data_IF_529062583017
#
_entry.id   IF_529062583017
#
_cell.length_a   1.000
_cell.length_b   1.000
_cell.length_c   1.000
_cell.angle_alpha   90.00
_cell.angle_beta   90.00
_cell.angle_gamma   90.00
#
_symmetry.space_group_name_H-M   'P 1'
#
loop_
_entity.id
_entity.type
_entity.pdbx_description
1 polymer ?
#
# COMPACT_ATOMS: atom_id res chain seq x y z
N UNK A 1 1.69 -39.04 -27.92
CA UNK A 1 1.46 -37.67 -28.18
C UNK A 1 1.04 -37.23 -26.72
N UNK A 2 1.33 -37.35 -25.48
CA UNK A 2 0.82 -36.91 -24.23
C UNK A 2 0.99 -36.17 -23.93
N UNK A 3 0.15 -35.32 -23.72
CA UNK A 3 0.28 -33.89 -23.21
C UNK A 3 0.72 -32.86 -22.53
N UNK A 4 2.11 -32.24 -23.35
CA UNK A 4 2.45 -31.56 -22.93
C UNK A 4 2.11 -30.08 -22.44
N UNK A 5 0.60 -29.71 -22.65
CA UNK A 5 0.23 -28.56 -22.78
C UNK A 5 -0.11 -28.41 -21.51
N UNK A 6 -0.72 -29.14 -20.50
CA UNK A 6 -1.00 -28.39 -19.03
C UNK A 6 0.65 -28.29 -17.80
N UNK A 7 1.70 -28.70 -18.58
CA UNK A 7 3.05 -28.53 -17.35
C UNK A 7 3.43 -26.78 -17.62
N UNK A 8 3.57 -26.18 -16.38
CA UNK A 8 4.06 -24.78 -15.84
C UNK A 8 2.91 -23.96 -16.12
N UNK A 9 1.22 -24.07 -16.22
CA UNK A 9 0.59 -22.95 -16.55
C UNK A 9 -0.31 -22.74 -15.33
N UNK A 10 0.09 -21.22 -14.65
CA UNK A 10 -0.54 -21.26 -12.95
C UNK A 10 -1.64 -20.00 -13.34
N UNK A 11 -1.98 -19.66 -12.47
CA UNK A 11 -2.91 -18.35 -12.06
C UNK A 11 -2.04 -17.23 -11.95
N UNK A 12 -2.24 -15.99 -12.36
CA UNK A 12 -1.30 -15.06 -11.54
C UNK A 12 -1.17 -14.77 -10.28
N UNK A 13 -2.30 -15.17 -9.63
CA UNK A 13 -1.75 -14.97 -8.33
C UNK A 13 -1.04 -16.18 -7.06
N UNK A 14 -0.53 -17.42 -8.00
CA UNK A 14 -0.39 -18.21 -7.59
C UNK A 14 1.41 -18.14 -8.30
N UNK A 15 1.29 -17.77 -9.58
CA UNK A 15 2.49 -17.58 -10.23
C UNK A 15 3.24 -16.03 -9.54
N UNK A 16 2.58 -15.08 -9.18
CA UNK A 16 3.15 -13.82 -8.18
C UNK A 16 3.59 -13.74 -6.72
N UNK A 17 2.83 -14.72 -6.35
CA UNK A 17 3.32 -15.09 -4.82
C UNK A 17 4.49 -16.41 -5.03
N UNK A 18 5.27 -17.17 -5.87
CA UNK A 18 6.14 -17.81 -6.39
C UNK A 18 7.27 -16.85 -6.35
N UNK A 19 6.88 -16.09 -7.50
CA UNK A 19 7.91 -15.09 -8.06
C UNK A 19 8.26 -14.03 -7.20
N UNK A 20 7.30 -13.36 -6.07
CA UNK A 20 7.89 -12.06 -5.08
C UNK A 20 8.24 -12.98 -3.82
N UNK A 21 7.70 -14.07 -3.43
CA UNK A 21 7.64 -14.69 -1.97
C UNK A 21 8.01 -15.51 -1.87
N UNK A 22 8.61 -17.09 -2.81
CA UNK A 22 9.10 -18.22 -3.40
C UNK A 22 10.11 -18.24 -2.26
N UNK A 23 11.26 -19.32 -2.61
CA UNK A 23 12.27 -19.21 -1.83
C UNK A 23 13.65 -18.71 -2.78
N UNK A 24 13.43 -18.61 -4.04
CA UNK A 24 13.66 -17.20 -4.35
C UNK A 24 13.56 -16.04 -5.20
N UNK A 25 12.58 -15.74 -4.56
CA UNK A 25 11.29 -14.36 -4.63
C UNK A 25 11.90 -13.40 -4.78
N UNK A 26 11.42 -12.47 -5.63
CA UNK A 26 12.23 -10.86 -5.25
C UNK A 26 12.80 -10.25 -4.36
N UNK A 27 11.42 -10.26 -3.12
CA UNK A 27 11.86 -9.78 -1.95
C UNK A 27 12.88 -10.40 -1.04
N UNK A 28 13.14 -11.87 -1.08
CA UNK A 28 13.65 -12.26 -0.77
C UNK A 28 15.47 -11.73 -1.23
N UNK A 29 15.87 -10.91 -1.83
CA UNK A 29 16.74 -10.89 -2.18
C UNK A 29 17.76 -10.30 -1.33
N UNK A 30 19.19 -10.30 -1.66
CA UNK A 30 19.68 -8.98 -0.69
C UNK A 30 19.74 -7.59 -0.97
N UNK A 31 19.64 -7.63 -1.97
CA UNK A 31 18.91 -5.87 -3.11
C UNK A 31 17.46 -5.16 -1.72
N UNK A 32 16.55 -6.30 -1.97
CA UNK A 32 15.54 -5.67 -1.27
C UNK A 32 14.63 -4.53 -2.49
N UNK A 33 13.41 -4.44 -1.98
CA UNK A 33 12.55 -3.27 -2.85
C UNK A 33 13.33 -2.05 -2.94
N UNK A 34 14.23 -1.42 -1.89
CA UNK A 34 14.99 -0.20 -1.76
C UNK A 34 15.86 -0.14 -2.92
N UNK A 35 16.20 -0.77 -3.51
CA UNK A 35 17.01 -0.82 -4.94
C UNK A 35 16.61 -0.65 -6.00
N UNK A 36 14.93 -0.60 -6.09
CA UNK A 36 14.34 -0.73 -7.57
C UNK A 36 12.92 0.59 -7.63
N UNK A 37 12.88 0.89 -6.11
CA UNK A 37 11.26 1.85 -6.15
C UNK A 37 12.28 3.20 -5.44
N UNK A 38 11.32 4.34 -6.02
CA UNK A 38 11.67 5.33 -5.38
C UNK A 38 9.95 5.66 -4.53
N UNK A 39 9.81 4.88 -3.16
CA UNK A 39 8.48 5.17 -2.60
C UNK A 39 7.93 6.56 -2.04
N UNK A 40 7.11 6.69 -1.19
CA UNK A 40 6.81 8.20 -0.30
C UNK A 40 7.74 8.28 0.85
N UNK A 41 8.25 6.68 1.42
CA UNK A 41 9.26 6.94 2.30
C UNK A 41 10.47 7.42 2.03
N UNK A 42 10.87 7.32 0.68
CA UNK A 42 12.16 7.18 0.54
C UNK A 42 12.31 8.33 -0.46
N UNK A 43 11.04 9.11 -0.44
CA UNK A 43 11.35 10.43 -1.58
C UNK A 43 11.31 11.75 -0.17
N UNK A 44 11.12 11.27 1.16
CA UNK A 44 11.62 12.58 1.69
C UNK A 44 11.17 11.70 3.23
N UNK A 45 11.94 12.50 4.55
CA UNK A 45 11.38 12.63 5.39
C UNK A 45 10.17 13.20 6.62
N UNK A 46 9.49 14.27 5.29
CA UNK A 46 8.19 15.00 5.82
C UNK A 46 7.56 14.01 5.15
N UNK A 47 7.01 12.84 4.88
CA UNK A 47 6.50 11.96 4.56
C UNK A 47 6.24 11.31 5.71
N UNK A 48 7.24 10.61 6.75
CA UNK A 48 7.19 9.91 8.28
C UNK A 48 6.95 10.78 8.99
N UNK A 49 7.40 12.31 8.81
CA UNK A 49 7.15 13.52 9.97
C UNK A 49 5.26 13.52 9.63
N UNK A 50 4.46 13.50 8.55
CA UNK A 50 3.30 13.59 8.29
C UNK A 50 2.60 12.41 8.97
N UNK A 51 3.25 11.28 9.11
CA UNK A 51 2.85 10.03 9.71
C UNK A 51 2.92 9.78 11.22
N UNK A 52 3.98 10.38 11.38
CA UNK A 52 4.82 11.24 13.15
C UNK A 52 2.60 11.85 14.12
N UNK A 53 3.07 13.06 13.27
CA UNK A 53 1.48 13.83 13.32
C UNK A 53 0.35 13.47 13.31
N UNK A 54 0.10 12.61 12.58
CA UNK A 54 -1.16 11.56 12.19
C UNK A 54 -1.12 10.54 13.68
N UNK A 55 -0.17 9.83 14.08
CA UNK A 55 -0.30 9.78 15.36
C UNK A 55 -0.15 9.82 16.34
N UNK A 56 -0.01 11.39 16.38
CA UNK A 56 -0.08 12.10 17.31
C UNK A 56 -1.65 12.52 17.68
N UNK A 57 -2.16 12.06 16.68
CA UNK A 57 -3.51 12.90 16.40
C UNK A 57 -4.48 12.08 16.94
N UNK A 58 -3.92 10.51 16.49
CA UNK A 58 -4.04 9.23 16.95
C UNK A 58 -4.57 9.27 18.75
N UNK A 59 -3.18 9.53 19.33
CA UNK A 59 -2.90 9.43 20.27
C UNK A 59 -3.92 10.98 21.23
N UNK A 60 -4.33 11.60 20.63
CA UNK A 60 -5.36 13.03 21.28
C UNK A 60 -6.64 12.25 21.27
N UNK A 61 -7.01 11.67 20.33
CA UNK A 61 -8.48 10.74 19.92
C UNK A 61 -8.65 10.05 21.27
N UNK A 62 -7.16 9.14 20.93
CA UNK A 62 -7.51 8.10 22.37
C UNK A 62 -7.44 8.28 23.86
N UNK A 63 -7.14 9.71 24.12
CA UNK A 63 -7.07 10.45 25.43
C UNK A 63 -5.73 9.91 26.36
N UNK A 64 -4.82 9.86 25.11
CA UNK A 64 -3.49 9.73 25.03
C UNK A 64 -3.27 8.59 26.51
N UNK A 65 -2.96 7.64 25.92
CA UNK A 65 -3.24 6.35 26.94
C UNK A 65 -1.80 5.85 27.23
N UNK A 66 -1.91 5.14 28.22
CA UNK A 66 -0.27 4.77 28.73
C UNK A 66 0.69 4.01 27.72
N UNK A 67 0.36 3.59 27.05
CA UNK A 67 0.89 2.21 25.91
C UNK A 67 0.16 3.17 24.49
N UNK A 68 0.86 3.10 23.53
CA UNK A 68 0.32 3.87 22.15
C UNK A 68 1.08 2.70 20.68
N UNK A 69 0.56 2.04 20.25
CA UNK A 69 0.87 1.48 19.15
C UNK A 69 1.20 2.27 18.09
N UNK A 70 2.64 2.05 17.60
CA UNK A 70 2.45 1.92 16.15
C UNK A 70 2.67 0.29 15.37
N UNK A 71 2.07 0.41 14.21
CA UNK A 71 2.57 -1.17 13.48
C UNK A 71 2.83 -0.34 11.82
N UNK A 72 3.95 -0.82 11.65
CA UNK A 72 4.14 -0.77 10.25
C UNK A 72 4.22 -1.71 9.13
N UNK A 73 2.61 -2.30 8.64
CA UNK A 73 2.83 -3.15 7.86
C UNK A 73 2.92 -3.11 6.52
N UNK A 74 3.69 -4.35 6.01
CA UNK A 74 5.04 -4.38 5.12
C UNK A 74 6.35 -3.11 5.31
N UNK A 75 6.62 -3.32 6.74
CA UNK A 75 7.65 -2.29 7.08
C UNK A 75 9.17 -2.30 6.19
N UNK A 76 9.03 -3.25 5.08
CA UNK A 76 10.43 -3.69 4.36
C UNK A 76 11.56 -3.59 5.04
N UNK A 77 12.49 -2.25 5.18
CA UNK A 77 13.96 -2.23 6.14
C UNK A 77 13.45 -1.59 7.12
N UNK A 78 11.97 -0.89 7.27
CA UNK A 78 11.85 -0.03 8.45
C UNK A 78 12.10 1.41 8.43
N UNK A 79 12.42 1.87 7.21
CA UNK A 79 12.28 3.10 7.16
C UNK A 79 11.32 4.04 7.68
N UNK A 80 9.82 3.60 7.19
CA UNK A 80 9.03 3.93 7.80
C UNK A 80 8.74 4.53 9.17
N UNK A 81 8.88 3.55 10.21
CA UNK A 81 8.70 3.23 11.85
C UNK A 81 9.81 3.96 12.13
N UNK A 82 10.87 4.13 11.73
CA UNK A 82 12.16 5.01 12.06
C UNK A 82 12.13 6.34 12.26
N UNK A 83 11.76 6.27 11.17
CA UNK A 83 11.15 8.19 10.48
C UNK A 83 10.25 8.40 11.84
N UNK A 84 9.41 7.94 11.67
CA UNK A 84 7.95 8.22 12.23
C UNK A 84 8.58 8.36 14.26
N UNK A 85 9.53 7.34 14.51
CA UNK A 85 9.83 7.56 15.92
C UNK A 85 10.98 8.72 16.14
N UNK A 86 11.82 8.93 15.23
CA UNK A 86 12.54 9.54 14.51
C UNK A 86 11.96 11.59 14.84
N UNK A 87 10.74 11.60 14.40
CA UNK A 87 9.94 12.79 14.13
C UNK A 87 8.85 13.02 15.40
N UNK A 88 8.64 11.56 16.31
CA UNK A 88 7.65 12.00 17.37
C UNK A 88 8.20 13.09 18.30
N UNK A 89 7.17 13.80 19.43
CA UNK A 89 7.78 14.45 20.13
C UNK A 89 7.86 13.30 21.51
N UNK A 90 8.99 13.92 22.14
CA UNK A 90 9.19 12.47 23.17
C UNK A 90 8.52 12.12 24.25
N UNK A 91 7.60 12.70 24.54
CA UNK A 91 6.87 12.58 25.24
C UNK A 91 5.26 11.41 25.18
N UNK A 92 5.36 11.96 23.61
CA UNK A 92 4.98 10.88 22.31
C UNK A 92 5.62 9.07 22.55
N UNK A 93 6.71 9.45 22.17
CA UNK A 93 7.90 8.11 21.87
C UNK A 93 8.17 7.60 22.92
N UNK A 94 8.14 8.24 24.71
CA UNK A 94 8.00 7.65 25.47
C UNK A 94 6.97 6.60 25.97
N UNK A 95 5.73 6.76 25.30
CA UNK A 95 4.99 5.77 25.35
C UNK A 95 4.35 4.92 24.02
N UNK A 96 5.35 4.90 23.20
CA UNK A 96 5.26 4.47 21.84
C UNK A 96 6.12 2.70 21.95
N UNK A 97 5.12 1.73 21.59
CA UNK A 97 5.27 0.58 21.14
C UNK A 97 5.33 0.51 19.64
N UNK A 98 6.83 0.39 19.60
CA UNK A 98 6.65 0.12 17.42
C UNK A 98 6.63 -1.19 17.14
N UNK A 99 6.19 -1.40 16.21
CA UNK A 99 6.15 -2.66 15.40
C UNK A 99 6.38 -2.24 14.10
N UNK A 100 7.31 -3.46 13.35
CA UNK A 100 7.25 -3.58 12.13
C UNK A 100 7.19 -4.97 11.70
N UNK A 101 6.16 -5.20 10.88
CA UNK A 101 5.61 -6.36 10.29
C UNK A 101 6.15 -6.79 9.04
N UNK A 102 6.66 -7.83 8.65
CA UNK A 102 7.32 -7.96 7.57
C UNK A 102 7.81 -9.75 7.49
N UNK A 103 7.79 -9.99 6.43
CA UNK A 103 8.16 -11.45 6.08
C UNK A 103 9.73 -11.87 5.65
N UNK A 104 10.18 -10.47 5.49
CA UNK A 104 11.82 -10.70 5.32
C UNK A 104 12.21 -10.38 7.25
N UNK A 105 13.57 -11.19 6.87
CA UNK A 105 14.77 -11.04 8.56
C UNK A 105 14.90 -9.70 8.87
N UNK A 106 14.37 -9.20 10.21
CA UNK A 106 14.35 -7.70 10.90
C UNK A 106 16.13 -7.46 10.35
N UNK A 107 16.03 -6.56 9.56
CA UNK A 107 17.05 -5.48 8.84
C UNK A 107 18.43 -4.74 10.55
N UNK A 108 19.96 -5.45 10.07
CA UNK A 108 20.84 -4.87 10.86
C UNK A 108 20.54 -3.71 10.60
N UNK A 109 21.24 -3.08 12.55
CA UNK A 109 21.15 -1.72 12.32
C UNK A 109 19.77 -1.15 12.73
N UNK A 110 18.43 -1.84 12.70
CA UNK A 110 17.38 -1.13 12.74
C UNK A 110 17.20 -1.19 14.80
N UNK A 111 16.56 0.44 14.81
CA UNK A 111 16.40 1.14 15.63
C UNK A 111 15.70 -0.05 16.89
N UNK A 112 16.29 -0.16 17.70
CA UNK A 112 16.13 -1.22 19.00
C UNK A 112 14.76 -1.28 19.61
N UNK A 113 13.86 -0.40 19.45
CA UNK A 113 12.70 0.29 19.82
C UNK A 113 11.49 -0.33 19.18
N UNK A 114 12.32 -0.68 17.50
CA UNK A 114 11.31 -1.34 17.15
C UNK A 114 10.81 -3.40 17.04
N UNK A 115 10.12 -3.76 17.73
CA UNK A 115 9.86 -4.93 17.54
C UNK A 115 9.55 -5.38 16.14
N UNK A 116 10.17 -6.89 15.90
CA UNK A 116 10.03 -7.36 14.08
C UNK A 116 9.29 -8.50 14.15
N UNK A 117 8.32 -8.54 13.20
CA UNK A 117 6.92 -9.59 13.90
C UNK A 117 6.80 -10.17 12.24
N UNK A 118 6.54 -11.26 12.06
CA UNK A 118 6.01 -11.20 10.65
C UNK A 118 4.49 -11.64 10.67
N UNK A 119 3.81 -11.55 11.60
CA UNK A 119 2.37 -10.97 11.59
C UNK A 119 1.92 -9.93 12.52
N UNK A 120 0.60 -8.81 12.03
CA UNK A 120 0.41 -8.26 12.94
C UNK A 120 -0.32 -8.55 14.29
N UNK A 121 0.29 -7.76 15.11
CA UNK A 121 -0.03 -8.03 16.49
C UNK A 121 -1.77 -7.61 16.94
N UNK A 122 -1.99 -8.24 17.44
CA UNK A 122 -3.86 -8.04 18.19
C UNK A 122 -4.02 -7.26 19.15
N UNK A 123 -5.03 -6.52 19.09
CA UNK A 123 -5.23 -5.88 19.73
C UNK A 123 -5.07 -4.29 19.97
N UNK A 124 -4.53 -4.49 18.52
CA UNK A 124 -3.77 -2.49 18.82
C UNK A 124 -4.40 -1.47 18.99
N UNK A 125 -3.71 -0.65 20.33
CA UNK A 125 -4.36 0.55 20.49
C UNK A 125 -3.49 1.53 20.11
N UNK A 126 -3.65 2.10 19.04
CA UNK A 126 -2.96 3.39 18.00
C UNK A 126 -3.16 3.68 16.62
N UNK A 127 -2.05 3.19 16.15
CA UNK A 127 -1.98 3.29 14.77
C UNK A 127 -1.56 2.03 13.89
N UNK A 128 -1.96 1.55 13.07
CA UNK A 128 -1.68 0.62 11.74
C UNK A 128 -1.65 1.37 10.54
N UNK A 129 -0.60 1.39 9.51
CA UNK A 129 0.21 2.34 8.62
C UNK A 129 0.02 0.97 7.64
N UNK A 130 0.02 0.98 6.76
CA UNK A 130 0.44 -0.01 5.34
C UNK A 130 0.75 1.04 4.39
N UNK A 131 1.99 1.34 3.83
CA UNK A 131 2.15 2.07 3.01
C UNK A 131 3.04 0.85 1.50
N UNK A 132 2.51 1.01 0.54
CA UNK A 132 2.88 0.48 -0.66
C UNK A 132 2.57 -1.45 -0.31
N UNK A 133 2.04 -1.80 0.44
CA UNK A 133 1.58 -3.14 1.00
C UNK A 133 0.49 -4.03 0.12
N UNK A 134 -0.53 -3.29 -0.05
CA UNK A 134 -1.61 -4.12 -0.61
C UNK A 134 -1.74 -4.44 -2.25
N UNK A 135 -0.47 -3.29 -3.00
CA UNK A 135 -0.34 -3.84 -4.24
C UNK A 135 0.50 -5.21 -4.53
N UNK A 136 1.35 -5.23 -3.43
CA UNK A 136 1.52 -6.64 -3.34
C UNK A 136 1.36 -8.23 -2.66
N UNK A 137 0.16 -7.82 -2.38
CA UNK A 137 -0.71 -9.28 -1.84
C UNK A 137 -1.25 -9.63 -3.22
N UNK A 138 -0.80 -10.70 -3.98
CA UNK A 138 -0.93 -11.81 -5.12
C UNK A 138 -2.65 -11.44 -5.88
N UNK A 139 -2.72 -11.26 -6.86
CA UNK A 139 -3.81 -11.40 -7.41
C UNK A 139 -4.70 -12.40 -8.60
N UNK A 140 -5.67 -12.77 -8.83
CA UNK A 140 -5.92 -13.49 -9.99
C UNK A 140 -6.67 -12.43 -10.93
N UNK A 141 -5.86 -12.52 -12.53
CA UNK A 141 -6.35 -11.44 -13.65
C UNK A 141 -7.63 -12.44 -14.49
N UNK A 142 -8.62 -11.83 -14.93
CA UNK A 142 -9.36 -12.02 -15.44
C UNK A 142 -9.49 -11.30 -16.92
N UNK A 143 -9.84 -11.64 -17.82
CA UNK A 143 -9.25 -11.25 -19.06
C UNK A 143 -11.07 -11.82 -20.36
N UNK A 144 -11.76 -10.83 -20.53
CA UNK A 144 -12.61 -11.34 -21.57
C UNK A 144 -12.64 -12.22 -23.22
N UNK A 145 -13.21 -13.18 -22.92
CA UNK A 145 -12.50 -13.76 -24.72
C UNK A 145 -13.47 -13.21 -25.80
N UNK A 146 -13.16 -13.96 -26.81
CA UNK A 146 -13.72 -13.44 -27.40
C UNK A 146 -15.34 -13.90 -28.18
N UNK A 147 -16.08 -14.42 -27.15
CA UNK A 147 -17.44 -15.00 -26.98
C UNK A 147 -18.02 -14.00 -25.80
N UNK A 148 -17.36 -13.02 -25.17
CA UNK A 148 -17.55 -12.04 -24.48
C UNK A 148 -17.90 -12.67 -22.75
N UNK A 149 -17.20 -13.61 -22.64
CA UNK A 149 -17.41 -14.15 -21.32
C UNK A 149 -15.58 -14.30 -20.26
N UNK A 150 -15.62 -13.76 -19.52
CA UNK A 150 -14.53 -13.65 -18.44
C UNK A 150 -13.68 -14.85 -18.06
N UNK A 151 -12.53 -14.84 -18.44
CA UNK A 151 -11.57 -15.77 -18.32
C UNK A 151 -10.53 -15.87 -17.06
N UNK A 152 -10.73 -16.49 -16.30
CA UNK A 152 -8.81 -15.99 -15.92
C UNK A 152 -7.62 -16.29 -17.18
N UNK A 153 -6.79 -15.39 -16.63
CA UNK A 153 -5.91 -15.37 -17.18
C UNK A 153 -4.68 -16.31 -16.40
N UNK A 154 -3.81 -17.20 -17.30
CA UNK A 154 -3.24 -18.58 -16.88
C UNK A 154 -1.93 -17.71 -17.49
N UNK A 155 -0.11 -17.91 -16.91
CA UNK A 155 0.64 -17.15 -17.15
C UNK A 155 1.56 -18.42 -16.99
N UNK A 156 2.73 -18.37 -17.85
CA UNK A 156 3.72 -19.29 -17.44
C UNK A 156 5.31 -18.73 -17.08
N UNK A 157 6.08 -19.15 -16.37
CA UNK A 157 7.26 -18.30 -15.93
C UNK A 157 8.01 -17.43 -16.59
N UNK A 158 8.32 -17.68 -18.07
CA UNK A 158 8.70 -16.70 -19.01
C UNK A 158 7.20 -15.64 -19.49
N UNK A 159 6.47 -15.43 -18.93
CA UNK A 159 5.46 -14.20 -19.16
C UNK A 159 4.68 -14.15 -20.10
N UNK A 160 4.61 -15.89 -20.93
CA UNK A 160 3.53 -16.72 -21.49
C UNK A 160 2.09 -16.23 -21.27
N UNK A 161 1.09 -15.92 -21.61
CA UNK A 161 -0.05 -15.78 -21.18
C UNK A 161 -1.00 -16.85 -22.22
N UNK A 162 -2.07 -17.54 -21.72
CA UNK A 162 -3.17 -17.43 -22.21
C UNK A 162 -5.06 -17.84 -21.57
N UNK A 163 -5.71 -17.58 -22.31
CA UNK A 163 -7.36 -18.23 -21.03
C UNK A 163 -7.10 -19.34 -20.51
N UNK A 164 -7.95 -19.33 -19.53
CA UNK A 164 -8.27 -20.45 -18.71
C UNK A 164 -9.63 -20.63 -18.60
N UNK A 165 -9.68 -21.31 -17.49
CA UNK A 165 -11.56 -21.59 -17.33
C UNK A 165 -12.32 -20.10 -17.09
N UNK A 166 -13.27 -19.91 -17.22
CA UNK A 166 -14.13 -18.85 -17.28
C UNK A 166 -14.44 -18.64 -15.82
N UNK A 167 -14.31 -17.35 -15.32
CA UNK A 167 -14.09 -16.55 -13.77
C UNK A 167 -15.73 -17.45 -13.03
N UNK A 168 -15.54 -18.22 -11.62
CA UNK A 168 -16.52 -18.54 -11.26
C UNK A 168 -16.43 -18.45 -10.02
N UNK A 169 -17.65 -18.45 -9.03
CA UNK A 169 -17.82 -18.34 -7.57
C UNK A 169 -17.51 -17.44 -7.38
N UNK A 170 -17.05 -17.21 -6.03
CA UNK A 170 -16.55 -15.55 -5.32
C UNK A 170 -16.36 -14.43 -6.09
N UNK A 171 -14.90 -15.07 -6.85
CA UNK A 171 -14.55 -14.37 -7.65
C UNK A 171 -15.16 -13.67 -9.24
N UNK A 172 -16.34 -14.32 -9.40
CA UNK A 172 -17.01 -13.62 -10.57
C UNK A 172 -18.67 -13.08 -9.91
N UNK A 173 -18.43 -13.41 -8.37
CA UNK A 173 -19.80 -12.43 -7.64
C UNK A 173 -18.74 -10.87 -7.29
N UNK A 174 -17.28 -11.39 -7.13
CA UNK A 174 -16.52 -10.38 -6.88
C UNK A 174 -16.19 -8.81 -8.16
N UNK A 175 -15.77 -9.70 -9.31
CA UNK A 175 -15.81 -9.14 -10.34
C UNK A 175 -17.30 -8.01 -10.99
N UNK A 176 -18.29 -9.01 -10.53
CA UNK A 176 -19.50 -8.28 -11.13
C UNK A 176 -19.61 -6.84 -10.32
N UNK A 177 -19.13 -7.39 -8.98
CA UNK A 177 -19.84 -6.12 -8.04
C UNK A 177 -18.90 -4.90 -8.29
N UNK A 178 -17.20 -5.55 -7.85
CA UNK A 178 -16.35 -4.44 -8.16
C UNK A 178 -15.63 -3.56 -9.25
N UNK A 179 -15.71 -4.86 -10.42
CA UNK A 179 -14.72 -4.15 -11.50
C UNK A 179 -15.45 -5.12 -12.56
N UNK A 180 -16.65 -4.71 -12.98
CA UNK A 180 -17.61 -4.70 -13.58
C UNK A 180 -17.09 -5.03 -15.52
N UNK A 181 -16.75 -6.17 -16.04
CA UNK A 181 -15.88 -6.14 -17.37
C UNK A 181 -17.25 -6.49 -18.69
N UNK A 182 -17.46 -5.35 -19.59
CA UNK A 182 -18.25 -5.27 -20.24
C UNK A 182 -17.99 -6.67 -21.45
N UNK A 183 -18.98 -7.30 -22.20
CA UNK A 183 -18.79 -8.14 -23.33
C UNK A 183 -18.03 -7.78 -24.44
N UNK A 184 -16.66 -7.16 -24.13
CA UNK A 184 -15.90 -6.97 -24.77
C UNK A 184 -14.53 -7.42 -25.06
N UNK A 185 -13.82 -7.77 -25.98
CA UNK A 185 -12.51 -9.08 -26.17
C UNK A 185 -11.58 -7.82 -25.31
N UNK A 186 -10.56 -9.11 -24.66
CA UNK A 186 -9.86 -8.06 -24.27
C UNK A 186 -9.57 -7.04 -23.39
N UNK A 187 -10.80 -6.70 -22.77
CA UNK A 187 -10.99 -6.04 -21.43
C UNK A 187 -10.27 -7.53 -20.40
N UNK A 188 -9.39 -6.41 -19.00
CA UNK A 188 -8.75 -6.63 -18.79
C UNK A 188 -9.13 -6.75 -16.44
N UNK A 189 -9.24 -7.28 -15.88
CA UNK A 189 -9.45 -6.96 -14.52
C UNK A 189 -8.82 -7.83 -13.16
N UNK A 190 -7.61 -7.24 -12.28
CA UNK A 190 -6.94 -7.67 -10.80
C UNK A 190 -8.66 -7.91 -10.09
N UNK A 191 -8.81 -9.30 -9.95
CA UNK A 191 -9.90 -9.64 -9.34
C UNK A 191 -8.96 -9.51 -7.52
N UNK A 192 -9.62 -8.28 -7.07
CA UNK A 192 -8.98 -7.81 -5.83
C UNK A 192 -9.38 -8.61 -4.13
N UNK A 193 -10.08 -9.76 -4.72
CA UNK A 193 -10.66 -10.49 -3.32
C UNK A 193 -9.67 -11.00 -2.24
N UNK A 194 -8.02 -11.18 -2.59
CA UNK A 194 -7.60 -11.31 -2.07
C UNK A 194 -6.99 -10.21 -0.94
N UNK A 195 -6.76 -9.20 -1.48
CA UNK A 195 -6.55 -7.92 -0.89
C UNK A 195 -7.45 -7.03 0.09
N UNK A 196 -8.28 -7.54 -0.48
CA UNK A 196 -10.00 -7.24 0.36
C UNK A 196 -9.73 -8.02 1.44
N UNK A 197 -9.47 -9.40 1.72
CA UNK A 197 -9.34 -10.26 2.91
C UNK A 197 -8.15 -9.84 3.94
N UNK A 198 -6.90 -9.22 3.01
CA UNK A 198 -5.74 -9.26 3.62
C UNK A 198 -6.16 -7.66 4.66
N UNK A 199 -6.63 -6.77 3.77
CA UNK A 199 -7.10 -5.68 4.41
C UNK A 199 -8.09 -5.55 5.62
N UNK A 200 -9.07 -6.14 5.75
CA UNK A 200 -10.25 -6.92 6.67
C UNK A 200 -9.55 -7.64 7.75
N UNK A 201 -8.43 -8.51 7.55
CA UNK A 201 -7.49 -9.00 8.54
C UNK A 201 -6.74 -8.12 9.57
N UNK A 202 -6.28 -7.15 8.43
CA UNK A 202 -5.10 -6.27 9.39
C UNK A 202 -6.21 -5.28 10.17
N UNK A 203 -7.59 -4.34 9.90
CA UNK A 203 -8.26 -3.65 10.58
C UNK A 203 -8.93 -4.47 11.63
N UNK A 204 -8.82 -5.86 11.80
CA UNK A 204 -9.28 -6.30 12.75
C UNK A 204 -8.79 -6.92 13.56
N UNK A 205 -7.31 -6.77 13.77
CA UNK A 205 -6.05 -6.45 14.89
C UNK A 205 -6.17 -5.40 15.94
N UNK A 206 -7.18 -3.48 15.27
CA UNK A 206 -6.75 -3.13 15.86
C UNK A 206 -8.14 -2.62 16.60
N UNK A 207 -7.78 -2.50 18.33
CA UNK A 207 -9.24 -2.79 19.20
C UNK A 207 -9.45 -1.38 19.36
N UNK A 208 -8.18 -0.05 19.35
CA UNK A 208 -9.26 1.19 19.23
C UNK A 208 -7.82 1.97 18.26
N UNK A 209 -7.97 3.06 17.92
CA UNK A 209 -7.53 4.02 16.65
C UNK A 209 -7.61 3.60 15.32
N UNK A 210 -6.48 3.52 14.51
CA UNK A 210 -6.60 4.22 12.91
C UNK A 210 -6.02 3.47 12.31
N UNK A 211 -7.02 2.45 11.08
CA UNK A 211 -5.74 1.94 9.82
C UNK A 211 -6.08 2.74 8.93
N UNK A 212 -4.32 2.23 8.46
CA UNK A 212 -4.27 3.22 7.00
C UNK A 212 -3.58 2.53 6.35
N UNK A 213 -4.41 2.20 4.87
CA UNK A 213 -3.40 1.55 3.58
C UNK A 213 -3.09 2.98 2.99
N UNK A 214 -1.73 3.35 2.07
CA UNK A 214 -1.50 4.24 0.72
C UNK A 214 -1.29 3.05 -0.25
N UNK A 215 -1.47 3.20 -1.52
CA UNK A 215 -1.28 2.75 -2.80
C UNK A 215 -1.54 3.37 -3.58
N UNK A 216 -1.23 2.46 -4.72
CA UNK A 216 -1.70 3.06 -6.11
C UNK A 216 -2.84 2.41 -6.06
N UNK A 217 -4.26 3.32 -6.51
CA UNK A 217 -5.36 3.11 -6.36
C UNK A 217 -6.16 3.27 -7.67
N UNK A 218 -7.23 2.69 -7.46
CA UNK A 218 -8.46 3.35 -8.37
C UNK A 218 -9.51 2.52 -7.71
N UNK A 219 -11.08 3.02 -8.11
CA UNK A 219 -12.11 3.16 -7.48
C UNK A 219 -13.08 2.85 -8.75
N UNK A 220 -14.27 2.23 -8.48
CA UNK A 220 -15.51 1.57 -9.35
C UNK A 220 -15.78 3.09 -10.47
N UNK A 221 -15.45 4.22 -10.17
CA UNK A 221 -15.30 4.96 -11.40
C UNK A 221 -14.18 5.34 -11.80
N UNK A 222 -13.14 5.14 -11.73
CA UNK A 222 -12.01 5.07 -12.00
C UNK A 222 -10.83 3.69 -12.73
N UNK A 223 -12.02 2.75 -12.88
CA UNK A 223 -10.98 0.84 -13.10
C UNK A 223 -10.58 1.33 -14.64
N UNK A 224 -9.47 0.91 -14.95
CA UNK A 224 -9.00 0.82 -16.09
C UNK A 224 -9.41 -0.63 -16.50
N UNK A 225 -9.35 -0.16 -18.02
CA UNK A 225 -10.40 -1.31 -18.62
C UNK A 225 -9.43 -2.56 -19.07
N UNK A 226 -7.90 -2.32 -19.38
CA UNK A 226 -6.85 -3.21 -19.76
C UNK A 226 -6.28 -3.56 -18.48
N UNK A 227 -6.90 -3.22 -17.03
CA UNK A 227 -6.14 -3.69 -15.90
C UNK A 227 -4.86 -3.06 -15.94
N UNK A 228 -4.31 -3.52 -14.36
CA UNK A 228 -3.14 -2.49 -14.51
C UNK A 228 -1.66 -3.11 -14.17
N UNK A 229 -1.87 -4.61 -14.07
CA UNK A 229 -0.81 -5.51 -13.94
C UNK A 229 0.70 -5.57 -14.49
N UNK A 230 1.46 -4.78 -13.79
CA UNK A 230 2.89 -4.80 -14.35
C UNK A 230 4.07 -4.97 -13.84
N UNK A 231 5.04 -5.16 -14.46
CA UNK A 231 6.52 -5.18 -13.62
C UNK A 231 7.89 -4.41 -13.24
N UNK A 232 8.06 -4.30 -12.60
CA UNK A 232 9.44 -3.15 -12.07
C UNK A 232 10.36 -3.92 -12.19
N UNK A 233 11.69 -3.52 -12.78
CA UNK A 233 13.00 -4.01 -12.89
C UNK A 233 13.92 -2.44 -12.34
N UNK A 234 14.96 -2.48 -11.80
CA UNK A 234 15.57 -1.37 -11.66
C UNK A 234 14.85 0.15 -11.96
N UNK A 235 14.00 0.39 -11.17
CA UNK A 235 13.02 1.44 -11.52
C UNK A 235 11.85 2.01 -12.84
N UNK A 236 12.07 0.35 -13.43
CA UNK A 236 11.89 0.95 -15.04
C UNK A 236 10.58 -0.35 -15.18
N UNK A 237 9.39 0.42 -15.48
CA UNK A 237 8.27 -0.62 -16.05
C UNK A 237 8.49 -1.46 -16.64
N UNK A 238 8.10 -2.48 -16.82
CA UNK A 238 8.75 -3.85 -17.75
C UNK A 238 7.24 -4.98 -18.03
N UNK A 239 7.14 -5.47 -18.65
CA UNK A 239 5.98 -6.54 -18.77
C UNK A 239 6.13 -7.77 -17.46
N UNK A 240 5.25 -7.99 -16.86
CA UNK A 240 5.21 -8.69 -15.46
C UNK A 240 5.60 -10.31 -16.01
N UNK A 241 7.15 -11.03 -15.68
CA UNK A 241 7.16 -11.88 -15.80
C UNK A 241 7.40 -12.96 -14.54
N UNK A 242 6.48 -13.99 -14.07
CA UNK A 242 7.02 -14.16 -12.87
C UNK A 242 7.97 -15.24 -12.73
N UNK A 243 9.23 -15.05 -12.83
CA UNK A 243 10.55 -15.36 -12.68
C UNK A 243 11.30 -14.82 -10.98
N UNK A 244 10.70 -14.11 -10.90
CA UNK A 244 11.48 -13.81 -9.68
C UNK A 244 12.54 -12.39 -10.30
N UNK A 245 12.90 -12.12 -11.53
CA UNK A 245 13.58 -10.73 -11.78
C UNK A 245 12.85 -9.80 -11.74
N UNK A 246 11.64 -9.77 -11.27
CA UNK A 246 11.55 -7.92 -11.30
C UNK A 246 9.79 -8.31 -10.25
N UNK A 247 9.73 -6.82 -9.82
CA UNK A 247 8.60 -6.50 -8.91
C UNK A 247 7.60 -6.83 -9.80
N UNK A 248 6.37 -7.14 -9.06
CA UNK A 248 5.28 -7.88 -9.95
C UNK A 248 4.00 -7.20 -9.21
N UNK A 249 3.65 -5.74 -9.65
CA UNK A 249 2.45 -5.36 -8.32
C UNK A 249 0.84 -4.56 -9.55
N UNK A 250 0.06 -4.93 -8.90
CA UNK A 250 -0.64 -3.79 -9.61
C UNK A 250 -1.82 -3.02 -9.10
N UNK A 251 -2.84 -2.29 -9.24
CA UNK A 251 -2.83 -1.07 -8.78
C UNK A 251 -4.45 -1.41 -7.90
N UNK A 252 -4.64 -1.08 -6.67
CA UNK A 252 -5.55 -1.24 -5.81
C UNK A 252 -7.21 -0.90 -5.82
N UNK A 253 -8.22 -1.67 -5.79
CA UNK A 253 -9.44 -1.48 -5.97
C UNK A 253 -9.85 -1.32 -4.36
N UNK A 254 -9.53 0.17 -3.85
CA UNK A 254 -9.31 0.43 -2.29
C UNK A 254 -10.71 0.73 -1.73
N UNK A 255 -11.71 1.00 -3.13
CA UNK A 255 -13.15 0.82 -2.59
C UNK A 255 -13.67 -0.80 -2.25
N UNK A 256 -13.33 -1.45 -2.24
CA UNK A 256 -13.69 -2.81 -2.32
C UNK A 256 -12.69 -3.12 -1.09
N UNK A 257 -11.72 -2.82 -0.85
CA UNK A 257 -11.35 -2.68 0.62
C UNK A 257 -11.67 -2.42 1.89
N UNK A 258 -12.23 -1.07 1.34
CA UNK A 258 -12.83 -0.47 2.79
C UNK A 258 -14.10 -1.01 3.05
N UNK A 259 -15.15 -1.68 1.84
CA UNK A 259 -16.14 -2.27 2.35
C UNK A 259 -16.07 -3.65 2.89
N UNK A 260 -14.52 -4.28 2.33
CA UNK A 260 -14.66 -5.57 3.23
C UNK A 260 -14.47 -5.62 4.61
N UNK A 261 -13.61 -4.60 5.23
CA UNK A 261 -13.57 -4.32 6.01
C UNK A 261 -14.37 -3.83 7.43
N UNK A 262 -15.50 -3.04 6.67
CA UNK A 262 -16.58 -2.49 7.32
C UNK A 262 -17.70 -4.11 7.37
N UNK A 263 -17.82 -4.78 6.34
CA UNK A 263 -18.59 -6.06 6.44
C UNK A 263 -18.78 -6.30 7.71
N UNK A 264 -17.05 -6.67 8.54
CA UNK A 264 -17.30 -7.47 9.18
C UNK A 264 -17.43 -7.04 10.79
N UNK A 265 -17.99 -5.92 10.72
CA UNK A 265 -18.44 -5.35 12.28
C UNK A 265 -19.02 -3.77 12.17
N UNK A 266 -19.14 -3.49 13.25
CA UNK A 266 -19.98 -1.88 13.64
C UNK A 266 -18.87 -0.74 13.28
N UNK A 267 -18.20 -0.63 12.20
CA UNK A 267 -17.45 0.40 11.73
C UNK A 267 -17.72 1.19 11.55
N UNK A 268 -17.22 2.71 11.85
CA UNK A 268 -17.84 3.78 10.66
C UNK A 268 -17.33 3.69 9.95
N UNK A 269 -18.02 4.16 8.77
CA UNK A 269 -17.47 4.10 7.31
C UNK A 269 -15.98 4.16 7.06
N UNK A 270 -15.14 3.69 5.80
CA UNK A 270 -14.30 4.16 5.60
C UNK A 270 -14.09 5.73 5.12
N UNK A 271 -13.07 6.32 4.60
CA UNK A 271 -12.70 7.70 4.25
C UNK A 271 -11.79 7.14 3.08
N UNK A 272 -11.58 7.48 1.98
CA UNK A 272 -10.66 7.58 0.11
C UNK A 272 -10.12 9.23 0.26
N UNK A 273 -8.89 9.40 0.38
CA UNK A 273 -8.53 10.35 -0.25
C UNK A 273 -7.48 10.17 -1.03
N UNK A 274 -6.73 11.47 -1.58
CA UNK A 274 -5.84 11.24 -2.41
C UNK A 274 -4.55 11.76 -0.99
N UNK A 275 -3.36 11.03 -1.84
CA UNK A 275 -2.09 11.24 -0.96
C UNK A 275 -2.00 12.90 -0.77
N UNK A 276 -2.16 13.62 -1.92
CA UNK A 276 -2.25 15.01 -1.63
C UNK A 276 -2.97 15.56 -0.75
N UNK A 277 -4.49 15.41 -0.52
CA UNK A 277 -5.23 15.73 0.63
C UNK A 277 -5.04 15.51 1.85
N UNK A 278 -4.68 14.06 2.30
CA UNK A 278 -4.19 13.53 3.27
C UNK A 278 -2.87 14.34 3.86
N UNK A 279 -1.91 14.83 3.35
CA UNK A 279 -0.40 15.02 3.72
C UNK A 279 -0.86 17.09 3.92
N UNK A 280 -1.51 17.31 2.60
CA UNK A 280 -2.14 18.71 3.30
C UNK A 280 -2.99 18.96 4.53
N UNK A 281 -3.63 17.95 5.20
CA UNK A 281 -4.59 17.87 6.44
C UNK A 281 -3.60 17.68 7.59
N UNK A 282 -2.40 17.03 7.11
CA UNK A 282 -1.33 16.68 8.23
C UNK A 282 0.14 17.72 7.85
N UNK A 283 -0.38 18.72 7.51
CA UNK A 283 0.60 20.27 7.09
C UNK A 283 1.14 19.82 6.29
N UNK A 284 1.35 18.90 5.48
CA UNK A 284 2.57 19.17 4.20
C UNK A 284 2.19 19.71 3.11
N UNK A 285 2.74 21.20 2.92
CA UNK A 285 2.47 22.36 1.99
C UNK A 285 4.15 22.88 1.44
N UNK A 286 3.55 22.84 -0.18
CA UNK A 286 4.83 22.80 -0.86
C UNK A 286 5.04 24.04 -1.02
N UNK A 287 4.02 25.32 0.11
CA UNK A 287 4.16 26.62 -0.02
C UNK A 287 5.79 27.67 0.03
N UNK A 288 6.26 27.99 -1.53
CA UNK A 288 7.38 28.15 -1.42
C UNK A 288 8.29 29.56 -0.24
N UNK A 289 9.18 29.63 0.47
CA UNK A 289 9.47 30.29 1.92
C UNK A 289 9.40 31.53 1.04
N UNK A 290 9.06 32.68 2.08
CA UNK A 290 9.81 34.02 1.47
C UNK A 290 10.80 34.63 1.12
N UNK A 291 11.05 35.24 0.76
CA UNK A 291 12.23 35.88 -0.66
C UNK A 291 12.97 37.07 0.55
N UNK A 292 12.08 37.35 1.72
CA UNK A 292 12.63 38.04 2.69
C UNK A 292 13.72 36.90 3.33
N UNK A 293 13.46 36.07 3.47
CA UNK A 293 14.22 35.00 4.54
C UNK A 293 15.77 34.96 3.77
N UNK A 294 15.55 35.28 2.54
CA UNK A 294 16.71 34.81 1.41
C UNK A 294 17.94 35.86 1.86
N UNK A 295 17.25 36.83 2.50
CA UNK A 295 18.16 38.18 2.64
C UNK A 295 18.57 38.01 4.41
N UNK A 296 17.68 37.38 4.80
CA UNK A 296 17.73 37.48 6.76
C UNK A 296 18.36 36.27 7.12
N UNK A 297 18.28 35.20 6.48
CA UNK A 297 18.49 33.55 6.80
C UNK A 297 18.62 32.97 5.65
N UNK A 298 19.72 33.29 5.02
CA UNK A 298 20.07 32.71 3.54
C UNK A 298 20.30 31.05 3.80
N UNK A 299 20.94 30.57 4.27
CA UNK A 299 20.96 28.87 4.71
C UNK A 299 19.72 28.42 5.11
N UNK A 300 18.95 29.04 5.85
CA UNK A 300 17.70 28.24 6.17
C UNK A 300 16.74 29.49 4.95
N UNK A 301 16.49 29.68 4.17
CA UNK A 301 16.06 30.04 3.05
C UNK A 301 16.13 28.49 1.99
N UNK A 302 17.42 28.46 1.89
CA UNK A 302 17.73 27.17 1.05
C UNK A 302 17.40 25.68 1.76
N UNK A 303 16.96 25.86 2.82
CA UNK A 303 16.56 24.58 3.59
C UNK A 303 15.21 24.25 3.88
N UNK A 304 14.35 25.43 3.68
CA UNK A 304 13.15 25.81 3.53
C UNK A 304 12.62 25.82 1.85
N UNK A 305 13.03 25.75 0.96
CA UNK A 305 13.54 25.89 0.02
C UNK A 305 13.31 23.98 -0.66
N UNK A 306 14.19 23.50 -0.06
CA UNK A 306 14.73 22.09 -0.32
C UNK A 306 13.12 21.47 -0.27
N UNK A 307 12.85 21.62 1.36
CA UNK A 307 11.63 21.38 1.89
C UNK A 307 10.57 21.48 1.11
N UNK A 308 10.23 22.64 0.47
CA UNK A 308 9.22 22.97 -0.17
C UNK A 308 8.94 22.16 -1.84
N UNK A 309 10.75 21.63 -2.40
CA UNK A 309 10.53 20.50 -3.49
C UNK A 309 10.36 19.16 -3.22
N UNK A 310 10.89 19.07 -2.13
CA UNK A 310 10.27 17.89 -1.33
C UNK A 310 8.55 17.61 -1.28
N UNK A 311 7.72 18.15 -0.53
CA UNK A 311 6.53 18.68 -0.37
C UNK A 311 5.97 18.51 -1.42
N UNK A 312 6.36 19.00 -2.76
CA UNK A 312 5.51 19.00 -4.11
C UNK A 312 5.64 17.87 -4.81
N UNK A 313 6.87 16.92 -4.73
CA UNK A 313 7.15 15.18 -5.28
C UNK A 313 6.15 14.94 -4.52
N UNK A 314 5.83 14.81 -3.24
CA UNK A 314 5.01 14.40 -2.27
C UNK A 314 3.50 14.47 -2.63
N UNK A 315 3.36 15.41 -3.09
CA UNK A 315 1.93 16.12 -3.52
C UNK A 315 1.62 16.13 -5.15
N UNK A 316 2.37 15.85 -5.50
CA UNK A 316 2.64 16.31 -7.56
C UNK A 316 1.38 15.66 -8.23
N UNK A 317 0.42 16.29 -8.88
CA UNK A 317 -0.25 15.51 -9.70
C UNK A 317 0.34 14.50 -10.94
N UNK A 318 -0.22 12.90 -10.70
CA UNK A 318 0.32 12.21 -12.12
C UNK A 318 1.56 11.67 -11.59
N UNK A 319 1.43 11.71 -9.94
CA UNK A 319 3.16 11.24 -9.38
C UNK A 319 2.17 10.94 -7.58
N UNK A 320 3.23 10.79 -6.92
CA UNK A 320 2.72 10.35 -5.54
C UNK A 320 1.65 10.61 -4.66
N UNK A 321 1.40 12.07 -5.01
CA UNK A 321 0.39 12.96 -4.59
C UNK A 321 -1.06 11.81 -5.17
N UNK A 322 -1.43 11.57 -5.92
CA UNK A 322 -2.49 10.73 -6.19
C UNK A 322 -3.04 9.35 -5.75
N UNK A 323 -1.77 8.80 -4.94
CA UNK A 323 -1.87 7.55 -4.28
C UNK A 323 -3.43 7.78 -3.64
N UNK A 324 -3.54 6.54 -3.27
CA UNK A 324 -5.37 6.38 -2.79
C UNK A 324 -4.70 5.94 -1.03
N UNK A 325 -5.55 7.21 -0.19
CA UNK A 325 -5.51 6.80 1.34
C UNK A 325 -6.54 6.23 1.16
N UNK A 326 -6.75 4.92 2.08
CA UNK A 326 -7.67 4.05 2.76
C UNK A 326 -7.95 4.48 4.04
N UNK A 327 -8.71 4.84 4.95
CA UNK A 327 -8.20 5.41 6.19
C UNK A 327 -9.94 4.67 6.68
N UNK A 328 -9.60 4.10 8.13
CA UNK A 328 -10.41 3.61 8.82
C UNK A 328 -10.37 4.15 10.36
N UNK A 329 -11.42 4.29 11.02
CA UNK A 329 -11.20 4.45 12.00
C UNK A 329 -11.77 3.52 12.67
N UNK A 330 -11.45 2.97 13.81
CA UNK A 330 -11.61 2.22 15.32
C UNK A 330 -11.91 2.54 16.42
N UNK A 331 -13.06 2.85 17.17
CA UNK A 331 -13.57 3.23 18.51
C UNK A 331 -12.90 4.64 18.73
N UNK A 332 -12.34 5.44 17.45
CA UNK A 332 -12.43 6.80 17.68
C UNK A 332 -12.74 7.97 16.71
N UNK A 333 -12.97 9.09 16.74
CA UNK A 333 -13.11 9.97 15.46
C UNK A 333 -12.21 10.17 14.19
N UNK A 334 -12.47 10.39 13.52
CA UNK A 334 -11.34 10.33 12.09
C UNK A 334 -10.74 11.47 12.72
N UNK A 335 -8.95 11.25 12.58
CA UNK A 335 -8.10 12.14 13.04
C UNK A 335 -7.86 13.29 12.28
N UNK A 336 -7.87 12.86 10.62
CA UNK A 336 -8.06 13.69 9.57
C UNK A 336 -9.03 14.96 9.65
N UNK A 337 -9.87 14.67 10.50
CA UNK A 337 -11.00 15.73 10.41
C UNK A 337 -11.70 16.03 9.02
N UNK A 338 -12.91 16.61 9.39
CA UNK A 338 -13.36 16.89 7.37
C UNK A 338 -12.79 17.82 6.83
N UNK A 339 -12.59 17.32 5.48
CA UNK A 339 -12.45 18.36 4.57
C UNK A 339 -12.62 20.30 4.86
#
# INVERSE_FOLDING_TARGET
MTDDTAAGWRGWRAATEDALYGPQGFYRRPEGPAGHFRTSVHASALFAGAVARLLCRVDEALDRPAALDLVDLGAGRGELVTGVLAALPAKVTARVRAYGVEIADRPEGLDPRVEWLTDSPKGITGLLFANEWLDNVPVEVAEVDSAGVPRLVLVREDGTERLGEPVAGAEAEWLARWWPLAPEEGLRAEIGLPRDTAWASAVATVERGLAVAVDYAHTLETRPPFGTLTGFREGRETAPVPDGSCDITAHVALDACATAATSAGTLPGARLLTQRAALRALGVTGARPPLTLASTDPTGYVRALARAGEAAELTAPGGLGDFGWLVQSVGIPDPLGEP
#
